data_IF_249734968173
#
_entry.id   IF_249734968173
#
_cell.length_a   1.000
_cell.length_b   1.000
_cell.length_c   1.000
_cell.angle_alpha   90.00
_cell.angle_beta   90.00
_cell.angle_gamma   90.00
#
_symmetry.space_group_name_H-M   'P 1'
#
loop_
_entity.id
_entity.type
_entity.pdbx_description
1 polymer ?
#
# COMPACT_ATOMS: atom_id res chain seq x y z
N UNK A 1 33.67 46.98 -13.47
CA UNK A 1 33.75 48.07 -14.17
C UNK A 1 35.29 49.01 -14.14
N UNK A 2 36.29 48.53 -13.60
CA UNK A 2 37.40 49.04 -13.96
C UNK A 2 37.74 48.41 -15.41
N UNK A 3 37.83 46.83 -15.03
CA UNK A 3 38.39 46.58 -16.34
C UNK A 3 38.19 47.41 -18.01
N UNK A 4 36.39 47.58 -18.38
CA UNK A 4 36.00 48.37 -18.95
C UNK A 4 36.54 49.77 -19.21
N UNK A 5 37.06 50.52 -18.19
CA UNK A 5 37.49 52.09 -18.16
C UNK A 5 39.08 51.90 -18.37
N UNK A 6 39.30 50.79 -17.73
CA UNK A 6 41.30 50.55 -18.79
C UNK A 6 41.03 50.34 -19.90
N UNK A 7 40.19 49.51 -20.93
CA UNK A 7 40.33 49.19 -21.76
C UNK A 7 39.90 50.61 -23.03
N UNK A 8 38.69 50.94 -22.28
CA UNK A 8 38.53 52.71 -22.96
C UNK A 8 39.30 53.33 -23.29
N UNK A 9 40.07 53.97 -21.93
CA UNK A 9 40.98 54.78 -21.80
C UNK A 9 42.76 54.18 -22.62
N UNK A 10 42.77 52.97 -22.79
CA UNK A 10 44.02 52.68 -23.91
C UNK A 10 43.76 52.95 -25.00
N UNK A 11 42.58 52.21 -25.72
CA UNK A 11 41.70 52.92 -26.94
C UNK A 11 41.94 54.08 -27.14
N UNK A 12 41.68 55.05 -26.30
CA UNK A 12 41.42 56.29 -26.66
C UNK A 12 43.02 57.14 -26.16
N UNK A 13 44.02 56.75 -25.27
CA UNK A 13 45.36 57.09 -25.59
C UNK A 13 45.52 56.67 -26.41
N UNK A 14 45.61 55.25 -27.48
CA UNK A 14 46.46 54.67 -28.67
C UNK A 14 45.86 55.37 -29.61
N UNK A 15 44.63 55.63 -29.96
CA UNK A 15 44.03 56.89 -30.88
C UNK A 15 44.50 57.88 -31.19
N UNK A 16 44.87 58.50 -29.90
CA UNK A 16 45.49 59.96 -29.86
C UNK A 16 46.92 59.83 -30.41
N UNK A 17 47.96 58.33 -29.76
CA UNK A 17 48.66 58.31 -29.81
C UNK A 17 49.14 58.11 -31.68
N UNK A 18 47.78 57.75 -32.42
CA UNK A 18 48.15 57.52 -33.59
C UNK A 18 47.46 58.38 -34.50
N UNK A 19 46.99 59.29 -34.35
CA UNK A 19 46.59 60.36 -34.99
C UNK A 19 48.00 61.58 -34.94
N UNK A 20 48.24 61.79 -33.81
CA UNK A 20 49.63 62.57 -33.37
C UNK A 20 51.17 61.95 -34.37
N UNK A 21 51.12 60.62 -34.24
CA UNK A 21 52.65 60.17 -34.51
C UNK A 21 52.46 59.16 -35.53
N UNK A 22 51.19 58.83 -36.07
CA UNK A 22 51.28 57.26 -36.61
C UNK A 22 50.72 57.81 -37.80
N UNK A 23 50.08 58.69 -38.47
CA UNK A 23 49.07 59.31 -39.67
C UNK A 23 49.85 60.61 -39.84
N UNK A 24 50.33 60.94 -41.09
CA UNK A 24 50.99 62.50 -41.94
C UNK A 24 49.65 62.94 -41.86
N UNK A 25 49.22 63.56 -41.21
CA UNK A 25 47.83 64.71 -41.47
C UNK A 25 48.72 65.96 -40.88
N UNK A 26 48.36 66.59 -42.13
CA UNK A 26 48.30 67.93 -41.98
C UNK A 26 46.82 68.63 -41.56
N UNK A 27 47.41 68.64 -40.12
CA UNK A 27 46.31 69.34 -39.17
C UNK A 27 45.84 71.09 -39.43
N UNK A 28 47.18 71.47 -39.97
CA UNK A 28 47.00 72.85 -40.47
C UNK A 28 45.89 73.58 -41.71
N UNK A 29 45.55 72.25 -42.35
CA UNK A 29 44.77 72.25 -43.73
C UNK A 29 43.14 72.23 -43.40
N UNK A 30 42.91 71.42 -42.16
CA UNK A 30 41.60 71.23 -41.52
C UNK A 30 40.79 71.98 -41.31
N UNK A 31 39.92 72.41 -41.45
CA UNK A 31 38.60 73.18 -40.50
C UNK A 31 38.41 72.79 -39.33
N UNK A 32 38.49 73.80 -38.23
CA UNK A 32 38.27 73.42 -37.33
C UNK A 32 36.93 72.13 -36.58
N UNK A 33 36.33 72.12 -37.27
CA UNK A 33 35.21 71.46 -37.44
C UNK A 33 35.66 69.77 -37.39
N UNK A 34 36.47 69.83 -38.36
CA UNK A 34 36.72 68.14 -39.10
C UNK A 34 37.49 67.96 -38.37
N UNK A 35 38.87 68.98 -37.84
CA UNK A 35 39.52 68.56 -36.76
C UNK A 35 39.20 68.16 -35.29
N UNK A 36 37.89 68.59 -34.78
CA UNK A 36 36.91 67.90 -33.70
C UNK A 36 36.47 67.11 -34.10
N UNK A 37 36.00 66.27 -34.80
CA UNK A 37 35.11 65.40 -35.77
C UNK A 37 36.25 63.77 -35.63
N UNK A 38 37.18 64.21 -35.89
CA UNK A 38 38.52 63.48 -36.39
C UNK A 38 39.08 62.93 -34.39
N UNK A 39 38.67 63.85 -33.68
CA UNK A 39 39.11 63.25 -32.34
C UNK A 39 38.33 62.73 -31.52
N UNK A 40 36.53 63.09 -31.73
CA UNK A 40 35.64 63.06 -31.02
C UNK A 40 34.57 61.52 -31.58
N UNK A 41 34.57 61.68 -33.00
CA UNK A 41 33.88 60.56 -33.82
C UNK A 41 33.91 58.87 -33.07
N UNK A 42 35.68 58.83 -33.42
CA UNK A 42 35.89 56.93 -33.24
C UNK A 42 35.58 57.11 -31.92
N UNK A 43 35.79 57.40 -30.76
CA UNK A 43 35.56 57.08 -28.99
C UNK A 43 34.28 56.77 -29.13
N UNK A 44 33.27 57.81 -29.49
CA UNK A 44 31.68 58.10 -29.23
C UNK A 44 31.27 56.78 -30.41
N UNK A 45 31.45 56.75 -31.78
CA UNK A 45 30.99 54.96 -32.42
C UNK A 45 31.62 53.95 -31.63
N UNK A 46 32.56 53.86 -31.16
CA UNK A 46 33.12 52.60 -30.49
C UNK A 46 32.55 52.57 -28.83
N UNK A 47 32.40 53.59 -28.53
CA UNK A 47 31.02 53.81 -27.32
C UNK A 47 29.65 53.14 -27.39
N UNK A 48 29.16 53.91 -28.44
CA UNK A 48 27.86 53.28 -28.73
C UNK A 48 27.78 51.68 -29.13
N UNK A 49 28.67 51.53 -30.23
CA UNK A 49 28.78 49.92 -30.85
C UNK A 49 29.21 48.91 -29.61
N UNK A 50 30.10 49.35 -28.45
CA UNK A 50 29.83 48.79 -27.58
C UNK A 50 28.83 48.29 -26.36
N UNK A 51 28.06 49.52 -26.37
CA UNK A 51 26.72 49.35 -25.61
C UNK A 51 25.84 48.55 -26.01
N UNK A 52 25.84 48.41 -27.48
CA UNK A 52 24.93 47.99 -28.41
C UNK A 52 25.35 46.40 -27.88
N UNK A 53 26.26 45.93 -28.34
CA UNK A 53 26.99 44.71 -27.80
C UNK A 53 26.77 43.99 -26.65
N UNK A 54 27.10 44.91 -25.28
CA UNK A 54 26.59 44.73 -23.77
C UNK A 54 24.96 44.28 -23.90
N UNK A 55 24.20 45.14 -24.60
CA UNK A 55 22.85 44.82 -24.54
C UNK A 55 22.63 43.54 -25.37
N UNK A 56 22.76 42.99 -26.46
CA UNK A 56 22.21 42.11 -27.16
C UNK A 56 22.82 40.89 -26.67
N UNK A 57 24.26 41.21 -25.93
CA UNK A 57 25.16 39.86 -24.98
C UNK A 57 24.32 39.23 -23.94
N UNK A 58 23.40 40.52 -23.22
CA UNK A 58 22.79 40.60 -21.79
C UNK A 58 21.63 39.67 -21.99
N UNK A 59 20.93 40.43 -23.18
CA UNK A 59 19.67 39.54 -23.78
C UNK A 59 19.88 38.16 -24.46
N UNK A 60 20.80 37.47 -25.16
CA UNK A 60 20.83 36.47 -24.77
C UNK A 60 21.63 35.21 -23.83
N UNK A 61 21.78 35.71 -22.59
CA UNK A 61 22.22 35.58 -21.41
C UNK A 61 20.95 34.82 -20.59
N UNK A 62 20.34 36.10 -20.57
CA UNK A 62 18.61 36.13 -20.15
C UNK A 62 17.96 35.39 -21.04
N UNK A 63 17.98 34.85 -21.89
CA UNK A 63 17.12 34.07 -22.99
C UNK A 63 17.43 32.63 -22.85
N UNK A 64 18.98 32.42 -22.81
CA UNK A 64 19.47 30.85 -22.13
C UNK A 64 19.17 30.49 -21.09
N UNK A 65 19.38 31.91 -20.28
CA UNK A 65 18.63 31.59 -18.29
C UNK A 65 17.43 30.69 -18.65
N UNK A 66 16.44 31.34 -19.05
CA UNK A 66 14.47 31.44 -19.22
C UNK A 66 14.78 30.38 -19.84
N UNK A 67 15.35 29.61 -20.82
CA UNK A 67 14.96 28.54 -21.48
C UNK A 67 15.85 27.24 -21.12
N UNK A 68 16.91 27.63 -20.02
CA UNK A 68 17.24 26.86 -19.25
C UNK A 68 16.33 26.39 -17.92
N UNK A 69 15.40 27.48 -17.39
CA UNK A 69 14.53 27.35 -15.98
C UNK A 69 13.53 26.65 -16.46
N UNK A 70 12.72 26.68 -17.81
CA UNK A 70 11.46 26.30 -18.64
C UNK A 70 12.28 24.41 -19.07
N UNK A 71 12.77 24.58 -19.25
CA UNK A 71 13.92 22.88 -19.92
C UNK A 71 13.62 22.19 -18.24
N UNK A 72 14.01 22.83 -16.76
CA UNK A 72 13.91 22.23 -15.53
C UNK A 72 12.72 22.00 -15.28
N UNK A 73 11.89 22.94 -15.53
CA UNK A 73 10.22 23.24 -15.07
C UNK A 73 9.63 21.82 -15.78
N UNK A 74 10.05 21.56 -17.15
CA UNK A 74 9.48 20.92 -17.97
C UNK A 74 9.74 19.11 -17.55
N UNK A 75 11.28 19.09 -16.84
CA UNK A 75 11.67 17.81 -16.79
C UNK A 75 11.13 17.30 -15.04
N UNK A 76 10.73 18.88 -14.14
CA UNK A 76 10.07 18.05 -12.71
C UNK A 76 9.33 17.95 -13.12
N UNK A 77 8.11 18.52 -13.95
CA UNK A 77 6.75 17.68 -14.39
C UNK A 77 6.49 17.01 -14.44
N UNK A 78 7.46 16.27 -15.66
CA UNK A 78 7.81 14.97 -16.16
C UNK A 78 7.80 13.90 -15.38
N UNK A 79 8.76 14.57 -14.33
CA UNK A 79 9.23 13.34 -12.96
C UNK A 79 7.85 13.06 -12.25
N UNK A 80 6.95 14.34 -11.69
CA UNK A 80 6.00 14.09 -10.80
C UNK A 80 5.12 13.27 -11.60
N UNK A 81 4.78 13.75 -13.35
CA UNK A 81 3.74 12.78 -14.05
C UNK A 81 3.98 10.83 -13.59
N UNK A 82 5.45 10.90 -14.12
CA UNK A 82 6.09 9.11 -14.57
C UNK A 82 6.02 9.13 -12.66
N UNK A 83 5.96 9.62 -11.62
CA UNK A 83 5.55 9.21 -10.24
C UNK A 83 4.27 8.56 -10.19
N UNK A 84 3.29 9.65 -10.32
CA UNK A 84 1.92 9.68 -10.59
C UNK A 84 1.70 8.16 -11.85
N UNK A 85 1.97 8.05 -12.30
CA UNK A 85 1.36 7.36 -13.47
C UNK A 85 2.01 6.00 -12.76
N UNK A 86 3.21 5.48 -12.64
CA UNK A 86 3.74 4.41 -11.69
C UNK A 86 3.03 3.92 -10.62
N UNK A 87 2.38 4.81 -9.31
CA UNK A 87 1.83 5.02 -8.23
C UNK A 87 0.29 4.48 -9.06
N UNK A 88 -0.51 5.03 -10.06
CA UNK A 88 -1.68 4.56 -10.58
C UNK A 88 -1.57 3.33 -11.04
N UNK A 89 -0.60 2.85 -11.69
CA UNK A 89 -0.21 1.44 -12.01
C UNK A 89 -0.46 0.42 -10.94
N UNK A 90 0.84 0.86 -10.32
CA UNK A 90 0.84 -0.20 -8.85
C UNK A 90 -0.67 -0.02 -8.25
N UNK A 91 -1.82 0.74 -7.92
CA UNK A 91 -3.08 0.79 -7.54
C UNK A 91 -3.58 -0.01 -8.17
N UNK A 92 -3.90 0.16 -9.53
CA UNK A 92 -4.30 -0.63 -10.89
C UNK A 92 -3.92 -2.58 -10.23
N UNK A 93 -2.86 -2.53 -10.42
CA UNK A 93 -2.01 -4.16 -9.90
C UNK A 93 -3.10 -4.57 -8.66
N UNK A 94 -2.49 -3.75 -7.57
CA UNK A 94 -3.59 -4.56 -6.40
C UNK A 94 -5.06 -4.20 -6.87
N UNK A 95 -5.37 -3.67 -7.59
CA UNK A 95 -6.72 -3.89 -7.65
C UNK A 95 -6.97 -5.00 -8.51
N UNK A 96 -6.61 -5.76 -9.03
CA UNK A 96 -6.75 -6.95 -9.84
C UNK A 96 -7.47 -7.85 -8.71
N UNK A 97 -8.90 -8.04 -8.97
CA UNK A 97 -9.74 -8.51 -8.16
C UNK A 97 -9.42 -10.47 -8.64
N UNK A 98 -9.08 -10.89 -7.12
CA UNK A 98 -9.43 -12.68 -6.80
C UNK A 98 -10.75 -12.57 -6.42
N UNK A 99 -11.91 -13.35 -6.84
CA UNK A 99 -12.85 -13.92 -6.43
C UNK A 99 -12.66 -14.66 -5.08
N UNK A 100 -12.30 -14.07 -4.12
CA UNK A 100 -12.57 -14.69 -2.95
C UNK A 100 -14.02 -15.58 -2.59
N UNK A 101 -14.40 -16.69 -2.38
CA UNK A 101 -15.68 -17.23 -1.95
C UNK A 101 -16.13 -16.87 -0.27
N UNK A 102 -14.85 -16.86 0.45
CA UNK A 102 -15.55 -16.15 1.69
C UNK A 102 -14.44 -15.83 2.49
N UNK A 103 -14.91 -14.95 3.66
CA UNK A 103 -13.48 -14.47 4.09
C UNK A 103 -14.32 -14.55 5.58
N UNK A 104 -13.29 -15.32 6.30
CA UNK A 104 -13.97 -14.96 8.21
C UNK A 104 -12.10 -14.73 8.90
N UNK A 105 -12.89 -13.75 9.47
CA UNK A 105 -11.52 -13.23 10.34
C UNK A 105 -12.26 -13.39 11.95
N UNK A 106 -11.25 -13.47 12.84
CA UNK A 106 -11.34 -13.10 14.07
C UNK A 106 -10.20 -12.40 14.80
N UNK A 107 -10.53 -11.35 15.64
CA UNK A 107 -9.84 -10.51 16.36
C UNK A 107 -10.15 -10.06 17.80
N UNK A 108 -9.05 -9.94 18.29
CA UNK A 108 -9.42 -9.33 19.55
C UNK A 108 -9.76 -7.96 19.77
N UNK A 109 -10.95 -7.38 20.25
CA UNK A 109 -11.12 -5.92 20.05
C UNK A 109 -10.27 -5.06 20.90
N UNK A 110 -9.49 -3.93 20.75
CA UNK A 110 -8.93 -3.42 21.69
C UNK A 110 -10.02 -2.18 22.25
N UNK A 111 -10.91 -1.83 21.53
CA UNK A 111 -12.03 -1.26 22.42
C UNK A 111 -13.23 -1.94 21.88
N UNK A 112 -14.39 -1.18 21.22
CA UNK A 112 -15.52 -1.44 21.02
C UNK A 112 -15.24 -1.84 19.42
N UNK A 113 -15.86 -2.85 18.87
CA UNK A 113 -16.49 -2.99 17.64
C UNK A 113 -16.46 -2.05 16.84
N UNK A 114 -16.00 -1.59 15.42
CA UNK A 114 -16.28 -0.99 14.79
C UNK A 114 -17.57 -0.97 14.03
N UNK A 115 -18.35 0.11 14.22
CA UNK A 115 -19.70 0.03 13.40
C UNK A 115 -19.91 -0.62 11.83
N UNK A 116 -18.93 -0.72 10.89
CA UNK A 116 -18.61 -1.05 9.98
C UNK A 116 -18.43 -2.32 9.62
N UNK A 117 -18.62 -3.25 10.82
CA UNK A 117 -18.57 -4.36 10.69
C UNK A 117 -19.54 -5.17 10.96
N UNK A 118 -20.83 -4.38 11.26
CA UNK A 118 -22.12 -5.03 11.16
C UNK A 118 -22.80 -4.91 9.79
N UNK A 119 -22.01 -3.80 8.89
CA UNK A 119 -22.17 -3.52 7.50
C UNK A 119 -21.31 -4.98 6.51
N UNK A 120 -21.22 -6.05 6.66
CA UNK A 120 -20.96 -7.35 6.28
C UNK A 120 -20.69 -7.44 5.21
N UNK A 121 -20.48 -7.99 3.39
CA UNK A 121 -21.07 -7.99 2.81
C UNK A 121 -20.86 -10.11 2.54
N UNK A 122 -21.91 -9.92 1.93
CA UNK A 122 -22.05 -11.76 1.84
C UNK A 122 -20.70 -12.45 1.07
N UNK A 123 -20.37 -13.55 2.24
CA UNK A 123 -19.72 -14.19 2.19
C UNK A 123 -18.38 -13.45 3.09
N UNK A 124 -18.50 -12.42 3.93
CA UNK A 124 -17.19 -12.00 4.86
C UNK A 124 -18.35 -12.47 6.50
N UNK A 125 -17.65 -13.14 7.25
CA UNK A 125 -17.89 -13.46 8.54
C UNK A 125 -16.76 -12.65 9.16
N UNK A 126 -17.08 -12.43 10.87
CA UNK A 126 -16.39 -11.59 11.76
C UNK A 126 -17.08 -11.93 12.74
N UNK A 127 -15.76 -12.72 13.79
CA UNK A 127 -16.44 -13.22 15.21
C UNK A 127 -15.32 -11.92 16.00
N UNK A 128 -15.49 -11.30 17.11
CA UNK A 128 -14.99 -10.75 17.96
C UNK A 128 -14.15 -11.84 19.00
N UNK A 129 -13.35 -11.90 19.28
CA UNK A 129 -12.38 -12.89 20.21
C UNK A 129 -12.75 -12.60 21.63
N UNK A 130 -13.24 -13.14 22.80
CA UNK A 130 -13.31 -12.40 24.27
C UNK A 130 -12.01 -12.91 24.59
N UNK A 131 -11.25 -12.03 25.60
CA UNK A 131 -9.98 -12.52 26.07
C UNK A 131 -10.51 -13.82 27.40
N UNK A 132 -11.27 -14.00 27.75
CA UNK A 132 -11.51 -15.02 29.05
C UNK A 132 -11.32 -16.32 28.21
N UNK A 133 -11.58 -16.47 26.64
CA UNK A 133 -11.01 -17.30 25.80
C UNK A 133 -9.98 -17.93 25.50
N UNK A 134 -9.31 -16.64 25.75
CA UNK A 134 -7.42 -17.18 25.62
C UNK A 134 -6.98 -17.22 26.94
N UNK A 135 -7.46 -16.21 27.45
CA UNK A 135 -6.87 -17.06 29.48
C UNK A 135 -6.64 -18.39 30.26
N UNK A 136 -7.35 -19.25 28.93
CA UNK A 136 -7.79 -20.82 29.48
C UNK A 136 -6.32 -21.21 29.30
N UNK A 137 -5.91 -21.16 27.92
CA UNK A 137 -4.10 -21.74 27.65
C UNK A 137 -3.13 -21.51 28.98
N UNK A 138 -3.29 -20.98 29.65
CA UNK A 138 -2.35 -19.95 30.60
C UNK A 138 -1.85 -18.99 29.90
N UNK A 139 -1.07 -18.00 30.95
CA UNK A 139 -0.68 -16.73 30.55
C UNK A 139 0.59 -17.04 29.64
N UNK A 140 0.94 -18.26 29.84
CA UNK A 140 2.58 -18.47 29.57
C UNK A 140 2.80 -19.40 28.11
N UNK A 141 1.50 -19.87 27.29
CA UNK A 141 1.17 -20.94 26.24
C UNK A 141 0.45 -20.19 25.08
N UNK A 142 1.86 -19.13 24.58
CA UNK A 142 1.79 -18.22 23.70
C UNK A 142 0.92 -19.11 22.07
N UNK A 143 1.39 -20.08 21.71
CA UNK A 143 1.35 -21.11 21.09
C UNK A 143 -0.08 -22.02 21.09
N UNK A 144 -0.36 -22.48 22.49
CA UNK A 144 -1.69 -23.01 22.83
C UNK A 144 -2.81 -22.17 22.36
N UNK A 145 -2.46 -20.64 22.35
CA UNK A 145 -3.85 -19.83 22.29
C UNK A 145 -4.06 -19.63 20.86
N UNK A 146 -2.82 -19.36 20.03
CA UNK A 146 -2.86 -19.25 18.51
C UNK A 146 -3.44 -20.50 17.86
N UNK A 147 -3.24 -21.56 18.40
CA UNK A 147 -3.42 -22.82 18.29
C UNK A 147 -5.05 -22.86 18.27
N UNK A 148 -5.57 -22.19 19.50
CA UNK A 148 -7.17 -22.13 19.92
C UNK A 148 -7.68 -21.73 18.67
N UNK A 149 -7.33 -20.41 18.35
CA UNK A 149 -7.62 -18.82 17.16
C UNK A 149 -7.85 -19.75 15.90
N UNK A 150 -6.76 -20.14 15.53
CA UNK A 150 -6.92 -21.00 14.46
C UNK A 150 -7.64 -21.97 14.31
N UNK A 151 -7.83 -22.78 15.59
CA UNK A 151 -8.94 -24.06 15.17
C UNK A 151 -10.22 -23.20 14.73
N UNK A 152 -10.67 -22.39 15.81
CA UNK A 152 -12.11 -21.79 15.88
C UNK A 152 -12.02 -21.33 14.12
N UNK A 153 -11.64 -20.66 14.12
CA UNK A 153 -11.50 -20.10 12.43
C UNK A 153 -11.80 -21.02 11.28
N UNK A 154 -10.85 -21.81 11.25
CA UNK A 154 -10.80 -23.36 10.30
C UNK A 154 -12.23 -24.08 10.79
N UNK A 155 -12.65 -24.11 12.12
CA UNK A 155 -14.29 -24.71 12.79
C UNK A 155 -15.13 -23.66 11.67
N UNK A 156 -14.87 -22.52 11.87
CA UNK A 156 -16.24 -22.00 11.35
C UNK A 156 -16.34 -21.64 9.98
N UNK A 157 -14.73 -21.81 8.75
CA UNK A 157 -14.78 -22.52 7.85
C UNK A 157 -15.30 -23.31 7.33
N UNK A 158 -15.12 -24.65 7.43
CA UNK A 158 -15.71 -25.95 7.52
C UNK A 158 -17.13 -25.90 7.95
N UNK A 159 -17.86 -25.11 9.02
CA UNK A 159 -18.78 -25.52 8.64
C UNK A 159 -19.81 -24.77 8.06
N UNK A 160 -19.21 -23.61 7.54
CA UNK A 160 -20.16 -22.79 6.10
C UNK A 160 -19.96 -23.63 5.27
N UNK A 161 -18.31 -24.00 5.14
CA UNK A 161 -18.07 -24.63 3.82
C UNK A 161 -17.26 -25.64 3.70
N UNK A 162 -17.88 -26.94 4.14
CA UNK A 162 -16.77 -28.61 4.47
C UNK A 162 -16.20 -28.41 3.50
N UNK A 163 -16.40 -28.46 2.21
CA UNK A 163 -15.27 -28.63 0.97
C UNK A 163 -14.23 -27.78 1.18
N UNK A 164 -13.98 -26.84 2.03
CA UNK A 164 -12.98 -26.12 2.39
C UNK A 164 -11.92 -27.12 3.09
N UNK A 165 -12.19 -28.16 3.36
CA UNK A 165 -11.31 -28.97 4.80
C UNK A 165 -10.26 -29.50 3.53
N UNK A 166 -11.11 -30.07 2.40
CA UNK A 166 -9.87 -30.74 1.14
C UNK A 166 -9.48 -30.22 0.38
N UNK A 167 -9.00 -28.95 0.48
CA UNK A 167 -8.56 -28.16 -0.17
C UNK A 167 -7.34 -27.90 0.36
N UNK A 168 -5.92 -27.39 -0.31
CA UNK A 168 -4.91 -27.34 0.00
C UNK A 168 -4.86 -26.26 1.10
N UNK A 169 -3.95 -26.02 2.16
CA UNK A 169 -4.16 -25.31 2.69
C UNK A 169 -2.52 -24.22 3.07
N UNK A 170 -2.85 -22.91 2.54
CA UNK A 170 -1.45 -22.22 3.28
C UNK A 170 -1.56 -21.52 3.63
N UNK A 171 -0.61 -20.81 4.75
CA UNK A 171 -0.27 -20.03 5.82
C UNK A 171 0.92 -19.35 5.67
N UNK A 172 0.23 -17.95 6.26
CA UNK A 172 1.42 -16.45 6.17
C UNK A 172 2.71 -16.77 7.15
N UNK A 173 3.78 -16.93 6.93
CA UNK A 173 4.70 -17.26 8.05
C UNK A 173 4.61 -15.89 9.04
N UNK A 174 4.49 -16.19 10.36
CA UNK A 174 5.03 -15.68 10.99
C UNK A 174 7.03 -15.31 11.58
N UNK A 175 7.28 -14.07 11.34
CA UNK A 175 8.90 -14.63 10.95
C UNK A 175 9.78 -14.71 12.57
N UNK A 176 8.63 -14.73 13.62
CA UNK A 176 9.14 -14.60 14.93
C UNK A 176 9.14 -15.88 15.65
N UNK A 177 8.73 -16.88 14.83
CA UNK A 177 8.75 -18.27 15.09
C UNK A 177 9.45 -19.23 14.34
N UNK A 178 9.88 -20.74 15.13
CA UNK A 178 10.40 -21.39 14.22
C UNK A 178 9.16 -22.06 13.22
N UNK A 179 9.56 -22.16 11.95
CA UNK A 179 9.11 -22.39 10.84
C UNK A 179 8.04 -24.19 11.38
N UNK A 180 8.86 -24.42 11.70
CA UNK A 180 8.80 -26.36 11.72
C UNK A 180 8.01 -26.38 12.91
N UNK A 181 7.92 -25.73 13.94
CA UNK A 181 6.81 -25.41 15.30
C UNK A 181 5.20 -24.98 15.16
N UNK A 182 5.83 -24.05 13.84
CA UNK A 182 4.15 -23.05 13.50
C UNK A 182 3.51 -24.37 12.50
N UNK A 183 4.69 -24.77 12.17
CA UNK A 183 3.70 -26.08 11.12
C UNK A 183 2.59 -27.00 11.66
N UNK A 184 3.64 -27.86 12.73
CA UNK A 184 2.96 -29.02 13.72
C UNK A 184 2.04 -28.34 14.24
N UNK A 185 1.73 -27.21 15.24
CA UNK A 185 0.82 -26.41 15.64
C UNK A 185 -0.15 -26.04 14.66
N UNK A 186 -0.06 -25.79 13.33
CA UNK A 186 -1.14 -25.22 12.28
C UNK A 186 -1.56 -27.16 12.03
N UNK A 187 -1.03 -28.14 11.60
CA UNK A 187 -1.39 -28.93 11.51
C UNK A 187 -2.19 -30.10 12.38
N UNK A 188 -1.84 -29.40 13.86
CA UNK A 188 -3.15 -29.58 14.81
C UNK A 188 -4.41 -29.02 15.11
N UNK A 189 -4.05 -27.75 14.85
CA UNK A 189 -5.17 -27.39 14.67
C UNK A 189 -6.44 -27.41 13.35
N UNK A 190 -5.91 -27.48 12.18
CA UNK A 190 -6.31 -28.15 11.21
C UNK A 190 -6.87 -29.89 11.20
N UNK A 191 -6.38 -30.54 12.13
CA UNK A 191 -7.11 -31.90 12.65
C UNK A 191 -7.81 -31.78 13.57
N UNK A 192 -7.50 -30.98 14.33
CA UNK A 192 -8.49 -31.04 15.60
C UNK A 192 -10.14 -30.37 14.84
N UNK A 193 -9.82 -28.85 14.05
CA UNK A 193 -11.04 -28.80 13.28
C UNK A 193 -11.82 -29.42 12.89
N UNK A 194 -10.55 -30.46 11.88
CA UNK A 194 -11.88 -31.41 11.19
C UNK A 194 -12.31 -32.53 11.80
N UNK A 195 -11.68 -33.32 12.90
CA UNK A 195 -12.09 -33.85 13.94
C UNK A 195 -13.70 -33.21 14.46
N UNK A 196 -13.95 -31.92 14.79
CA UNK A 196 -14.97 -31.38 15.21
C UNK A 196 -16.22 -31.85 14.02
N UNK A 197 -15.59 -31.81 12.68
CA UNK A 197 -16.91 -32.38 11.59
C UNK A 197 -17.25 -33.61 11.75
N UNK A 198 -18.40 -33.98 11.43
CA UNK A 198 -19.07 -35.01 11.48
C UNK A 198 -18.71 -35.77 10.03
N UNK A 199 -17.70 -35.94 9.63
CA UNK A 199 -17.42 -36.56 8.59
C UNK A 199 -16.90 -38.35 8.51
N UNK A 200 -17.22 -38.73 7.69
CA UNK A 200 -16.92 -40.13 7.79
C UNK A 200 -15.24 -40.82 7.56
N UNK A 201 -15.04 -39.88 6.64
CA UNK A 201 -13.17 -39.70 5.96
C UNK A 201 -12.75 -38.59 5.87
N UNK A 202 -11.67 -38.02 6.81
CA UNK A 202 -11.01 -36.84 7.21
C UNK A 202 -10.04 -36.63 5.77
N UNK A 203 -9.58 -35.58 5.15
CA UNK A 203 -8.60 -35.34 4.25
C UNK A 203 -7.51 -35.28 5.38
N UNK A 204 -5.98 -35.96 4.49
CA UNK A 204 -4.78 -35.80 5.20
C UNK A 204 -4.26 -34.30 5.35
N UNK A 205 -3.97 -33.69 7.19
CA UNK A 205 -3.43 -32.35 7.08
C UNK A 205 -2.49 -31.97 6.92
N UNK A 206 -2.12 -31.26 5.87
CA UNK A 206 -0.53 -31.15 5.24
C UNK A 206 -0.61 -29.31 5.10
N UNK A 207 -0.64 -28.06 5.90
CA UNK A 207 -0.40 -27.06 5.97
C UNK A 207 0.96 -26.65 5.65
N UNK A 208 1.12 -25.59 4.53
CA UNK A 208 2.66 -25.32 3.70
C UNK A 208 2.04 -23.90 4.01
N UNK A 209 3.45 -23.50 4.05
CA UNK A 209 3.43 -21.89 4.11
C UNK A 209 3.19 -21.28 2.24
N UNK A 210 2.89 -20.11 2.67
CA UNK A 210 2.35 -19.53 1.11
C UNK A 210 3.68 -18.88 0.79
N UNK A 211 3.24 -19.34 -0.35
CA UNK A 211 4.95 -19.12 -1.25
C UNK A 211 5.08 -17.81 -1.50
N UNK A 212 6.43 -16.99 -1.54
CA UNK A 212 6.30 -15.67 -2.40
C UNK A 212 6.44 -14.41 -1.39
N UNK A 213 6.78 -13.46 -1.56
CA UNK A 213 6.83 -11.95 -0.82
C UNK A 213 5.45 -11.39 -1.79
N UNK A 214 5.22 -10.37 -1.14
CA UNK A 214 4.19 -8.94 -1.51
C UNK A 214 3.10 -8.99 -1.68
N UNK A 215 1.83 -8.78 -2.35
CA UNK A 215 0.32 -8.74 -2.27
C UNK A 215 0.08 -9.89 -2.31
N UNK A 216 -0.88 -10.03 -1.37
CA UNK A 216 -1.66 -11.92 -1.30
C UNK A 216 -2.25 -11.97 -2.63
N UNK A 217 -3.22 -11.18 -3.05
CA UNK A 217 -3.71 -11.27 -4.30
C UNK A 217 -2.97 -11.72 -5.52
N UNK A 218 -1.68 -11.41 -5.56
CA UNK A 218 -0.64 -11.74 -6.64
C UNK A 218 -0.32 -13.06 -6.42
N UNK A 219 0.06 -13.34 -5.48
CA UNK A 219 0.61 -14.62 -4.99
C UNK A 219 -0.58 -15.86 -4.89
N UNK A 220 -1.73 -15.30 -4.73
CA UNK A 220 -2.80 -16.32 -5.07
C UNK A 220 -3.05 -16.76 -6.52
N UNK A 221 -2.46 -15.49 -7.50
CA UNK A 221 -2.70 -15.50 -8.89
C UNK A 221 -1.50 -16.69 -9.34
N UNK A 222 0.02 -16.39 -8.91
CA UNK A 222 1.00 -17.27 -9.24
C UNK A 222 0.17 -18.46 -8.96
N UNK A 223 0.03 -18.65 -7.34
CA UNK A 223 0.09 -20.39 -7.27
C UNK A 223 -0.97 -20.94 -8.00
N UNK A 224 -2.48 -20.30 -8.64
CA UNK A 224 -2.45 -20.70 -9.73
C UNK A 224 -2.53 -21.25 -10.97
N UNK A 225 -1.52 -20.27 -11.12
CA UNK A 225 -1.29 -19.86 -12.54
C UNK A 225 0.29 -21.50 -12.54
N UNK A 226 0.56 -21.18 -11.33
CA UNK A 226 1.78 -22.95 -11.21
C UNK A 226 1.34 -23.99 -11.23
N UNK A 227 0.36 -24.13 -10.36
CA UNK A 227 -0.38 -25.28 -10.35
C UNK A 227 -2.40 -25.20 -10.73
N UNK A 228 -2.03 -25.39 -11.91
CA UNK A 228 -3.43 -25.55 -13.00
C UNK A 228 -4.30 -26.72 -12.43
N UNK A 229 -3.79 -27.65 -11.49
CA UNK A 229 -4.27 -28.81 -10.75
C UNK A 229 -5.29 -28.70 -10.04
N UNK A 230 -4.87 -27.20 -9.04
CA UNK A 230 -5.92 -27.08 -7.91
C UNK A 230 -7.06 -26.60 -8.38
N UNK A 231 -8.18 -26.74 -7.61
CA UNK A 231 -9.54 -26.53 -7.77
C UNK A 231 -9.59 -25.19 -6.60
N UNK A 232 -8.79 -25.31 -5.92
CA UNK A 232 -9.08 -23.62 -5.04
C UNK A 232 -8.16 -24.57 -4.04
N UNK A 233 -8.20 -23.08 -3.07
CA UNK A 233 -6.96 -22.80 -1.55
C UNK A 233 -7.50 -22.23 -0.97
N UNK A 234 -6.82 -22.73 0.76
CA UNK A 234 -7.28 -22.16 1.84
C UNK A 234 -6.08 -21.72 2.56
N UNK A 235 -6.28 -20.16 2.62
CA UNK A 235 -5.24 -19.40 2.83
C UNK A 235 -5.58 -18.43 4.18
N UNK A 236 -5.06 -18.95 5.07
CA UNK A 236 -5.06 -18.24 6.74
C UNK A 236 -3.84 -17.69 6.82
N UNK A 237 -3.95 -16.65 8.13
CA UNK A 237 -2.42 -16.01 8.34
C UNK A 237 -3.26 -16.05 10.10
N UNK A 238 -2.52 -15.60 10.89
CA UNK A 238 -2.76 -15.22 12.39
C UNK A 238 -1.44 -14.57 13.10
N UNK A 239 -2.23 -13.83 13.55
CA UNK A 239 -1.07 -12.86 14.32
C UNK A 239 -1.32 -12.35 15.43
N UNK A 240 -0.21 -12.44 16.43
CA UNK A 240 -0.39 -11.91 17.89
C UNK A 240 0.44 -11.67 18.66
N UNK A 241 0.70 -10.08 18.23
CA UNK A 241 1.75 -9.22 18.76
C UNK A 241 1.93 -9.12 20.69
N UNK A 242 0.59 -9.36 21.20
CA UNK A 242 1.36 -9.74 22.65
C UNK A 242 2.33 -10.52 23.30
N UNK A 243 2.26 -11.57 21.94
CA UNK A 243 3.13 -12.40 22.22
C UNK A 243 4.80 -12.17 22.73
N UNK A 244 5.38 -11.01 22.34
CA UNK A 244 6.41 -10.34 22.33
C UNK A 244 6.95 -8.78 23.52
N UNK A 245 5.22 -8.57 24.22
CA UNK A 245 5.37 -7.90 25.44
C UNK A 245 5.49 -7.85 26.55
N UNK A 246 5.18 -9.38 27.03
CA UNK A 246 4.50 -10.03 28.21
C UNK A 246 3.53 -9.32 28.66
N UNK A 247 2.57 -9.89 29.85
CA UNK A 247 1.21 -10.04 30.30
C UNK A 247 2.07 -8.53 31.33
N UNK A 248 1.10 -7.39 31.88
CA UNK A 248 1.73 -6.76 33.10
C UNK A 248 0.62 -7.41 34.08
N UNK A 249 1.38 -8.29 34.96
CA UNK A 249 1.11 -8.53 36.06
C UNK A 249 0.05 -7.81 36.47
N UNK A 250 -1.00 -7.48 36.41
CA UNK A 250 -2.16 -6.62 37.61
C UNK A 250 -3.43 -5.69 36.88
N UNK A 251 -4.45 -6.08 37.18
CA UNK A 251 -5.79 -5.02 36.47
C UNK A 251 -5.33 -3.15 36.42
N UNK A 252 -4.83 -3.33 34.88
CA UNK A 252 -4.97 -2.11 34.50
C UNK A 252 -3.57 -0.91 35.39
N UNK A 253 -2.82 -1.64 35.84
CA UNK A 253 -1.75 -0.54 36.28
C UNK A 253 -1.76 0.60 34.55
N UNK A 254 -2.32 1.82 35.29
CA UNK A 254 -1.85 2.36 33.87
C UNK A 254 -0.17 1.94 33.28
N UNK A 255 -0.25 1.89 31.92
CA UNK A 255 0.78 1.78 31.28
C UNK A 255 2.18 2.34 31.52
N UNK A 256 3.19 2.30 32.65
CA UNK A 256 3.88 2.72 32.89
C UNK A 256 4.44 4.27 31.71
N UNK A 257 4.27 5.59 31.94
CA UNK A 257 4.60 6.68 30.58
C UNK A 257 5.79 6.36 30.03
N UNK A 258 6.59 5.67 30.24
CA UNK A 258 8.02 5.04 29.59
C UNK A 258 7.87 4.25 28.05
N UNK A 259 6.66 3.57 28.19
CA UNK A 259 6.22 2.42 27.17
C UNK A 259 4.48 3.11 26.10
N UNK A 260 4.38 4.52 26.37
CA UNK A 260 3.80 4.75 25.71
C UNK A 260 3.65 5.45 24.03
N UNK A 261 5.28 5.79 24.19
CA UNK A 261 5.72 6.06 22.29
C UNK A 261 5.77 5.38 21.62
N UNK A 262 6.37 3.99 22.21
CA UNK A 262 6.69 2.70 21.38
C UNK A 262 4.88 2.25 21.01
N UNK A 263 4.07 2.30 21.99
CA UNK A 263 2.50 1.53 21.96
C UNK A 263 1.65 2.58 21.16
N UNK A 264 2.10 3.82 21.23
CA UNK A 264 1.71 4.91 20.06
C UNK A 264 2.06 4.31 18.51
N UNK A 265 3.15 4.17 18.35
CA UNK A 265 4.56 3.94 17.03
C UNK A 265 3.63 2.22 16.37
N UNK A 266 3.04 1.23 17.46
CA UNK A 266 3.40 -0.10 16.98
C UNK A 266 1.75 -0.43 17.05
N UNK A 267 1.36 0.37 17.57
CA UNK A 267 -0.55 0.20 17.35
C UNK A 267 -0.15 -0.54 19.41
N UNK A 268 -1.77 -0.97 19.42
CA UNK A 268 -1.86 -1.67 20.71
C UNK A 268 -2.04 -3.11 20.10
N UNK A 269 -1.77 -4.13 21.33
CA UNK A 269 -1.51 -5.40 21.44
C UNK A 269 -2.86 -6.05 20.84
N UNK A 270 -2.76 -6.79 20.38
CA UNK A 270 -4.28 -7.73 19.79
C UNK A 270 -4.01 -9.50 19.37
N UNK A 271 -5.00 -9.78 19.28
CA UNK A 271 -4.73 -11.58 18.77
C UNK A 271 -5.45 -11.21 17.06
N UNK A 272 -5.22 -11.76 15.99
CA UNK A 272 -6.04 -12.12 15.01
C UNK A 272 -5.65 -13.35 13.95
N UNK A 273 -6.73 -13.88 13.63
CA UNK A 273 -6.39 -14.43 12.51
C UNK A 273 -7.47 -14.72 11.30
N UNK A 274 -7.40 -14.90 10.31
CA UNK A 274 -8.69 -14.53 9.15
C UNK A 274 -7.87 -15.76 8.11
N UNK A 275 -8.90 -15.95 7.79
CA UNK A 275 -9.16 -17.63 6.93
C UNK A 275 -9.48 -17.16 5.52
N UNK A 276 -9.17 -17.28 4.73
CA UNK A 276 -9.79 -16.80 3.07
C UNK A 276 -10.43 -18.27 2.09
N UNK A 277 -11.39 -18.37 1.24
CA UNK A 277 -10.97 -19.18 0.43
C UNK A 277 -11.46 -19.14 -0.86
N UNK A 278 -10.25 -19.32 -1.45
CA UNK A 278 -10.34 -19.00 -3.32
C UNK A 278 -10.98 -20.15 -3.37
N UNK A 279 -11.30 -20.49 -4.79
CA UNK A 279 -11.76 -21.23 -5.84
C UNK A 279 -11.32 -20.49 -7.27
N UNK A 280 -11.36 -21.51 -8.19
CA UNK A 280 -11.02 -21.38 -9.64
C UNK A 280 -12.07 -20.91 -10.38
N UNK A 281 -12.20 -19.46 -11.38
CA UNK A 281 -13.55 -19.75 -11.72
C UNK A 281 -14.36 -20.18 -12.82
N UNK A 282 -13.65 -21.29 -12.92
CA UNK A 282 -14.56 -22.82 -14.24
C UNK A 282 -14.30 -24.35 -13.26
N UNK A 283 -14.48 -23.99 -12.04
CA UNK A 283 -15.21 -25.92 -11.13
C UNK A 283 -16.06 -26.11 -11.93
N UNK A 284 -15.80 -27.26 -12.15
CA UNK A 284 -17.63 -27.87 -13.00
C UNK A 284 -18.41 -28.25 -12.28
N UNK A 285 -19.28 -27.68 -12.40
CA UNK A 285 -20.61 -27.68 -11.52
C UNK A 285 -20.92 -29.35 -10.84
N UNK A 286 -21.00 -29.51 -10.06
CA UNK A 286 -21.64 -31.10 -9.33
C UNK A 286 -22.43 -31.79 -9.97
N UNK A 287 -22.27 -32.60 -11.01
CA UNK A 287 -22.99 -33.36 -11.00
C UNK A 287 -24.20 -33.98 -10.24
N UNK A 288 -25.27 -33.55 -9.94
CA UNK A 288 -26.39 -34.01 -9.19
C UNK A 288 -26.53 -35.15 -9.81
N UNK A 289 -25.91 -36.36 -8.16
CA UNK A 289 -26.24 -37.34 -8.19
C UNK A 289 -27.97 -37.56 -8.07
N UNK A 290 -27.95 -38.44 -9.34
CA UNK A 290 -30.25 -38.82 -9.30
C UNK A 290 -30.03 -39.39 -7.54
N UNK A 291 -31.37 -38.71 -6.73
CA UNK A 291 -31.64 -38.87 -5.94
C UNK A 291 -31.58 -40.24 -5.37
N UNK A 292 -30.45 -41.09 -4.53
CA UNK A 292 -30.41 -41.95 -3.98
C UNK A 292 -31.91 -42.73 -3.90
N UNK A 293 -32.73 -43.51 -4.66
CA UNK A 293 -33.87 -44.28 -4.35
C UNK A 293 -33.93 -45.15 -3.35
N UNK A 294 -34.44 -44.04 -2.34
CA UNK A 294 -34.89 -44.66 -1.20
C UNK A 294 -35.18 -46.41 -1.20
N UNK A 295 -33.73 -47.16 -0.76
CA UNK A 295 -34.23 -47.95 -0.35
C UNK A 295 -35.05 -48.37 1.07
N UNK A 296 -36.27 -48.84 0.91
CA UNK A 296 -37.13 -48.84 1.97
C UNK A 296 -36.16 -49.77 2.77
N UNK A 297 -35.59 -49.36 4.17
CA UNK A 297 -35.07 -49.96 5.05
C UNK A 297 -36.60 -50.85 5.59
N UNK A 298 -36.73 -51.97 5.73
CA UNK A 298 -37.64 -52.35 6.28
C UNK A 298 -37.18 -52.27 7.78
N UNK A 299 -37.63 -50.43 8.60
CA UNK A 299 -37.32 -50.78 10.19
C UNK A 299 -38.47 -50.24 10.51
N UNK A 300 -38.87 -51.15 11.61
CA UNK A 300 -40.37 -51.15 12.16
C UNK A 300 -40.54 -49.84 12.89
N UNK A 301 -41.43 -49.12 12.19
CA UNK A 301 -42.39 -48.00 13.56
C UNK A 301 -42.02 -47.78 14.44
N UNK A 302 -41.52 -46.54 15.39
CA UNK A 302 -41.47 -45.95 16.34
C UNK A 302 -41.43 -44.32 16.31
N UNK A 303 -42.94 -43.93 16.33
CA UNK A 303 -43.45 -42.45 15.36
C UNK A 303 -42.12 -41.44 16.63
N UNK A 304 -41.89 -40.50 16.28
CA UNK A 304 -42.13 -39.44 17.10
C UNK A 304 -41.73 -38.16 15.65
N UNK A 305 -43.13 -37.38 15.27
CA UNK A 305 -43.33 -36.20 14.70
C UNK A 305 -42.03 -35.10 15.21
N UNK A 306 -41.52 -34.64 14.03
CA UNK A 306 -41.31 -33.56 13.87
C UNK A 306 -41.52 -32.67 12.71
N UNK A 307 -42.20 -32.29 12.09
CA UNK A 307 -42.66 -31.38 10.59
C UNK A 307 -41.71 -30.15 10.79
N UNK A 308 -40.52 -29.53 9.99
CA UNK A 308 -40.09 -28.24 9.17
C UNK A 308 -39.13 -28.62 8.23
N UNK A 309 -40.22 -28.49 7.09
CA UNK A 309 -39.69 -28.82 5.74
C UNK A 309 -38.81 -27.27 5.18
N UNK A 310 -37.51 -27.45 5.06
CA UNK A 310 -36.84 -26.24 4.37
C UNK A 310 -36.61 -26.07 3.23
N UNK A 311 -37.43 -25.07 2.53
CA UNK A 311 -37.39 -24.92 0.78
C UNK A 311 -36.32 -24.27 0.09
N UNK A 312 -35.07 -24.85 -0.39
CA UNK A 312 -33.84 -24.34 -0.76
C UNK A 312 -34.43 -24.08 -2.21
N UNK A 313 -34.57 -22.43 -2.63
CA UNK A 313 -35.10 -21.87 -3.93
C UNK A 313 -33.62 -22.33 -4.50
N UNK A 314 -33.48 -22.80 -5.64
CA UNK A 314 -32.33 -22.34 -6.66
C UNK A 314 -31.82 -21.09 -7.20
N UNK A 315 -30.49 -21.19 -7.44
CA UNK A 315 -29.70 -20.17 -8.40
C UNK A 315 -29.94 -18.77 -8.16
N UNK A 316 -28.46 -18.78 -7.46
CA UNK A 316 -28.34 -17.54 -6.99
C UNK A 316 -26.87 -17.33 -7.24
N UNK A 317 -26.75 -17.05 -8.47
CA UNK A 317 -25.45 -16.45 -9.28
C UNK A 317 -25.38 -14.54 -9.05
N UNK A 318 -24.69 -14.73 -7.93
CA UNK A 318 -24.25 -13.51 -7.60
C UNK A 318 -23.10 -13.18 -8.34
N UNK A 319 -22.83 -12.33 -9.05
CA UNK A 319 -21.55 -12.01 -9.93
C UNK A 319 -21.22 -10.72 -9.16
N UNK A 320 -20.75 -10.32 -7.74
CA UNK A 320 -20.40 -8.65 -7.19
C UNK A 320 -19.01 -8.18 -7.20
N UNK A 321 -18.51 -7.27 -7.50
CA UNK A 321 -17.44 -6.46 -8.41
C UNK A 321 -17.70 -5.90 -7.06
N UNK A 322 -17.37 -6.32 -5.92
CA UNK A 322 -17.25 -5.15 -5.02
C UNK A 322 -15.45 -4.77 -4.88
N UNK A 323 -15.59 -3.36 -4.21
CA UNK A 323 -14.01 -3.07 -4.24
C UNK A 323 -13.84 -3.06 -2.28
N UNK A 324 -12.93 -4.33 -1.96
CA UNK A 324 -12.58 -4.23 -0.86
C UNK A 324 -11.75 -2.87 -0.82
N UNK A 325 -11.78 -1.50 -0.13
CA UNK A 325 -10.93 -1.12 0.24
C UNK A 325 -10.49 -1.59 1.74
N UNK A 326 -8.90 -2.26 1.40
CA UNK A 326 -8.36 -2.32 2.45
C UNK A 326 -7.69 -0.76 2.85
N UNK A 327 -7.93 -0.12 3.55
CA UNK A 327 -7.63 0.59 3.97
C UNK A 327 -6.22 0.63 4.66
N UNK A 328 -4.91 0.88 3.34
CA UNK A 328 -3.87 0.27 4.04
C UNK A 328 -3.67 1.97 4.82
N UNK A 329 -3.37 1.33 6.04
CA UNK A 329 -2.86 2.25 6.97
C UNK A 329 -1.25 2.36 7.24
N UNK A 330 -0.97 2.99 6.19
CA UNK A 330 0.54 3.48 5.70
C UNK A 330 0.85 4.84 6.18
N UNK A 331 0.68 5.31 7.70
CA UNK A 331 1.04 6.79 8.42
C UNK A 331 2.07 7.24 7.38
N UNK A 332 1.88 8.48 6.63
CA UNK A 332 2.95 9.03 6.45
C UNK A 332 3.63 9.97 7.66
N UNK A 333 4.74 10.28 8.04
CA UNK A 333 5.17 11.23 8.52
C UNK A 333 4.67 12.68 8.54
N UNK A 334 3.91 13.48 8.62
CA UNK A 334 3.43 14.80 8.52
C UNK A 334 5.01 15.32 9.26
N UNK A 335 5.70 15.79 8.21
CA UNK A 335 6.98 17.17 9.00
C UNK A 335 6.20 18.45 8.19
N UNK A 336 6.41 19.46 9.10
CA UNK A 336 6.34 20.88 9.27
C UNK A 336 5.57 21.28 8.16
N UNK A 337 4.32 22.24 9.28
CA UNK A 337 3.89 23.16 8.61
C UNK A 337 3.37 23.87 10.02
N UNK A 338 4.35 24.35 10.68
CA UNK A 338 4.42 25.76 11.92
C UNK A 338 4.16 27.09 10.71
N UNK A 339 3.34 27.74 10.55
CA UNK A 339 2.96 28.95 10.86
C UNK A 339 1.49 29.63 10.60
N UNK A 340 0.50 29.57 11.58
CA UNK A 340 -0.13 30.71 11.29
C UNK A 340 -1.32 30.77 12.64
N UNK A 341 -1.95 31.68 13.40
CA UNK A 341 -2.74 31.88 14.29
C UNK A 341 -3.93 32.09 14.27
N UNK A 342 -4.56 32.06 15.29
CA UNK A 342 -6.71 31.76 15.30
C UNK A 342 -6.81 33.15 15.08
N UNK A 343 -8.07 32.89 13.88
CA UNK A 343 -9.23 33.47 13.77
C UNK A 343 -10.34 32.97 13.75
N UNK A 344 -11.29 33.18 14.62
CA UNK A 344 -12.86 33.21 14.89
C UNK A 344 -14.25 32.09 13.80
N UNK A 345 -14.26 31.81 14.09
CA UNK A 345 -16.12 31.92 14.17
C UNK A 345 -16.65 31.38 13.20
N UNK A 346 -17.66 29.84 13.07
CA UNK A 346 -19.03 30.17 12.82
C UNK A 346 -19.26 28.60 12.53
N UNK A 347 -20.29 28.38 13.22
CA UNK A 347 -21.72 28.12 13.11
C UNK A 347 -21.66 26.74 11.88
N UNK A 348 -21.96 25.80 11.31
CA UNK A 348 -23.29 25.46 11.21
C UNK A 348 -23.55 23.68 11.04
N UNK A 349 -24.59 23.07 12.03
CA UNK A 349 -24.94 21.72 11.45
C UNK A 349 -26.08 22.04 10.77
N UNK A 350 -26.69 21.30 10.60
CA UNK A 350 -26.79 19.07 11.06
C UNK A 350 -26.22 18.38 10.13
#
# INVERSE_FOLDING_TARGET
>A
MLGTMGLFGGLFAGWWLLLWWGLPISFQKMSPTAMLLTHLAPPVILGVAWRIWQKVRESRIVQVQAAGQEAAEADRIAQREAARQQHYAALTERQIKVQCRGVWGQALPVNDNPAWLEELPDGAYWTALERDELAESGEDDVFGSLQLVVQQVLGEVYLSASGAAWLPHYFEVNPQSEGREQLAMLKQAQLQAMNAQDHAVLPEAEPKFFPGSGALMSRVQQLFQQDSGLPGVVIYAADAPFLVRGIPDGEWDELKQQDEPQNTLQGKPGYAAVAMVFLRENLPKPVQLPPKKKVRAILTRLTGKNSSSMVMSAGGVCRYSGKIRWCNCRYWPSYACLSRPPSSKSNCCP
#
